data_IF_562170437463
#
_entry.id   IF_562170437463
#
_cell.length_a   1.000
_cell.length_b   1.000
_cell.length_c   1.000
_cell.angle_alpha   90.00
_cell.angle_beta   90.00
_cell.angle_gamma   90.00
#
_symmetry.space_group_name_H-M   'P 1'
#
loop_
_entity.id
_entity.type
_entity.pdbx_description
1 polymer ?
#
# COMPACT_ATOMS: atom_id res chain seq x y z
N UNK A 1 2.86 12.39 9.70
CA UNK A 1 1.54 11.36 9.21
C UNK A 1 2.48 9.76 9.04
N UNK A 2 1.53 9.14 10.03
CA UNK A 2 2.96 7.25 9.57
C UNK A 2 1.05 6.45 9.44
N UNK A 3 1.46 5.36 9.03
CA UNK A 3 0.34 4.22 9.22
C UNK A 3 0.17 3.65 7.69
N UNK A 4 -0.38 2.49 7.13
CA UNK A 4 -0.63 2.16 5.80
C UNK A 4 -2.56 1.77 6.60
N UNK A 5 -2.69 2.33 5.12
CA UNK A 5 -4.48 1.79 4.92
C UNK A 5 -4.54 1.18 3.35
N UNK A 6 -5.28 0.24 3.39
CA UNK A 6 -5.58 -0.91 2.24
C UNK A 6 -7.19 -0.69 2.24
N UNK A 7 -6.96 -0.28 1.02
CA UNK A 7 -8.57 -0.56 0.00
C UNK A 7 -8.99 -2.06 -0.40
N UNK A 8 -9.67 -2.54 0.59
CA UNK A 8 -9.86 -3.93 0.28
C UNK A 8 -11.44 -4.07 -0.49
N UNK A 9 -11.33 -5.17 -1.46
CA UNK A 9 -12.38 -5.58 -2.22
C UNK A 9 -12.84 -7.09 -1.34
N UNK A 10 -14.39 -7.18 -1.29
CA UNK A 10 -14.60 -8.59 -0.22
C UNK A 10 -15.60 -9.15 -0.99
N UNK A 11 -15.69 -10.43 -1.78
CA UNK A 11 -16.24 -11.25 -2.90
C UNK A 11 -17.72 -11.49 -1.42
N UNK A 12 -18.39 -12.20 -2.55
CA UNK A 12 -19.71 -12.81 -1.69
C UNK A 12 -19.05 -14.32 -1.31
N UNK A 13 -18.29 -14.63 -1.58
CA UNK A 13 -18.09 -15.83 -0.72
C UNK A 13 -16.86 -15.52 1.10
N UNK A 14 -17.01 -14.35 1.36
CA UNK A 14 -16.14 -13.76 1.82
C UNK A 14 -14.83 -13.43 1.51
N UNK A 15 -13.75 -13.87 0.63
CA UNK A 15 -12.69 -13.64 0.00
C UNK A 15 -12.86 -12.00 -0.05
N UNK A 16 -11.20 -11.87 0.57
CA UNK A 16 -11.32 -10.20 0.50
C UNK A 16 -9.66 -10.47 -0.38
N UNK A 17 -9.36 -9.45 -1.18
CA UNK A 17 -7.97 -9.05 -1.05
C UNK A 17 -7.90 -7.31 -1.55
N UNK A 18 -6.80 -6.98 -1.44
CA UNK A 18 -6.05 -5.85 -1.59
C UNK A 18 -6.18 -5.15 -2.67
N UNK A 19 -6.79 -3.87 -3.24
CA UNK A 19 -6.86 -3.74 -4.68
C UNK A 19 -6.41 -2.32 -4.56
N UNK A 20 -5.12 -1.83 -3.56
CA UNK A 20 -4.53 -0.19 -3.57
C UNK A 20 -4.18 -0.14 -1.68
N UNK A 21 -2.82 0.69 -1.91
CA UNK A 21 -2.75 1.24 -0.75
C UNK A 21 -2.37 2.58 -0.59
N UNK A 22 -2.42 3.25 0.59
CA UNK A 22 -2.48 4.44 0.90
C UNK A 22 -1.34 4.73 2.63
N UNK A 23 -1.12 5.75 2.14
CA UNK A 23 0.21 6.34 3.66
C UNK A 23 -0.01 7.73 3.77
N UNK A 24 0.72 8.55 4.57
CA UNK A 24 1.03 9.79 4.60
C UNK A 24 1.39 10.61 3.27
N UNK A 25 1.32 9.79 2.17
CA UNK A 25 1.46 10.72 0.86
C UNK A 25 -0.05 10.74 0.12
N UNK A 26 -1.11 10.12 0.89
CA UNK A 26 -2.46 10.30 0.29
C UNK A 26 -3.71 10.52 1.14
N UNK A 27 -5.12 10.30 0.43
CA UNK A 27 -6.52 10.16 1.62
C UNK A 27 -7.26 8.73 1.47
N UNK A 28 -8.09 8.81 2.47
CA UNK A 28 -9.27 8.23 2.07
C UNK A 28 -10.28 8.52 1.73
N UNK A 29 -10.87 8.57 0.98
CA UNK A 29 -12.23 9.32 0.42
C UNK A 29 -12.36 9.74 -1.15
N UNK A 30 -11.99 8.94 -1.82
CA UNK A 30 -11.87 9.56 -3.23
C UNK A 30 -13.86 9.21 -3.97
N UNK A 31 -14.20 8.68 -3.06
CA UNK A 31 -15.52 8.28 -3.53
C UNK A 31 -16.17 9.93 -4.24
N UNK A 32 -15.84 10.37 -2.69
CA UNK A 32 -16.47 12.07 -2.13
C UNK A 32 -15.81 13.14 -3.54
N UNK A 33 -14.32 12.82 -3.73
CA UNK A 33 -13.72 13.70 -5.05
C UNK A 33 -14.67 13.49 -6.00
N UNK A 34 -15.02 12.21 -6.36
CA UNK A 34 -15.22 11.52 -7.81
C UNK A 34 -17.13 11.89 -7.89
N UNK A 35 -18.08 12.62 -6.90
CA UNK A 35 -19.07 12.80 -6.83
C UNK A 35 -19.57 11.55 -6.52
N UNK A 36 -19.25 10.43 -6.19
CA UNK A 36 -19.71 9.29 -5.61
C UNK A 36 -20.30 9.26 -4.06
N UNK A 37 -21.57 9.06 -3.71
CA UNK A 37 -21.92 8.95 -2.36
C UNK A 37 -21.73 7.57 -1.10
N UNK A 38 -21.04 6.33 -2.28
CA UNK A 38 -20.61 4.86 -2.18
C UNK A 38 -19.36 4.92 -1.82
N UNK A 39 -19.14 4.10 -1.52
CA UNK A 39 -17.43 3.47 -1.44
C UNK A 39 -17.13 2.40 -1.72
N UNK A 40 -17.15 1.77 -2.97
CA UNK A 40 -17.07 0.74 -3.74
C UNK A 40 -15.64 -0.86 -2.53
N UNK A 41 -15.37 0.17 -1.71
CA UNK A 41 -13.74 -0.74 -1.31
C UNK A 41 -14.14 -0.53 0.44
N UNK A 42 -13.83 -1.26 1.23
CA UNK A 42 -14.08 -1.18 2.49
C UNK A 42 -12.42 -0.59 2.90
N UNK A 43 -11.83 0.02 3.49
CA UNK A 43 -11.00 0.89 4.27
C UNK A 43 -9.96 -0.09 5.53
N UNK A 44 -8.70 -0.73 6.06
CA UNK A 44 -8.39 -1.64 7.00
C UNK A 44 -7.19 -0.75 7.03
N UNK A 45 -6.72 -0.02 8.39
CA UNK A 45 -5.42 -0.18 8.80
C UNK A 45 -4.72 -0.68 8.85
N UNK A 46 -3.59 -1.45 8.27
CA UNK A 46 -2.71 -2.91 8.29
C UNK A 46 -1.91 -2.53 9.05
N UNK A 47 -0.93 -1.02 9.02
CA UNK A 47 -0.33 -0.59 9.94
C UNK A 47 -0.71 0.38 10.40
N UNK A 48 -0.63 0.05 11.92
CA UNK A 48 -1.16 1.07 13.04
C UNK A 48 -0.86 2.48 12.89
N UNK A 49 -1.22 3.54 12.80
CA UNK A 49 -0.38 4.93 12.89
C UNK A 49 -1.70 6.21 12.58
N UNK A 50 -1.09 7.38 12.59
CA UNK A 50 -2.22 8.65 12.73
C UNK A 50 -2.69 9.09 11.45
N UNK A 51 -3.67 9.77 11.61
CA UNK A 51 -4.55 10.33 10.27
C UNK A 51 -5.67 11.28 11.20
N UNK A 52 -5.62 12.33 9.88
CA UNK A 52 -5.95 13.64 10.15
C UNK A 52 -7.71 13.23 9.57
N UNK A 53 -8.73 13.76 10.07
CA UNK A 53 -10.24 13.38 10.31
C UNK A 53 -10.44 14.44 9.76
N UNK A 54 -11.32 14.26 8.30
CA UNK A 54 -12.26 15.61 7.70
C UNK A 54 -13.31 15.32 7.57
N UNK A 55 -14.64 15.95 8.32
CA UNK A 55 -16.21 15.46 7.63
C UNK A 55 -16.32 15.79 5.83
N UNK A 56 -16.77 14.72 5.80
CA UNK A 56 -17.17 15.09 3.64
C UNK A 56 -17.97 15.77 3.58
N UNK A 57 -18.92 16.77 4.39
CA UNK A 57 -19.52 18.45 4.07
C UNK A 57 -18.05 19.34 4.03
N UNK A 58 -17.03 19.28 5.18
CA UNK A 58 -16.16 20.27 5.24
C UNK A 58 -15.17 20.23 3.76
N UNK A 59 -14.93 18.42 3.54
CA UNK A 59 -14.36 18.81 2.35
C UNK A 59 -15.01 18.62 0.97
N UNK A 60 -15.99 19.01 1.19
CA UNK A 60 -16.53 19.26 -0.07
C UNK A 60 -16.30 20.85 -0.39
N UNK A 61 -17.04 21.24 1.03
CA UNK A 61 -16.65 22.86 0.75
C UNK A 61 -15.51 23.09 0.38
N UNK A 62 -14.32 22.55 0.71
CA UNK A 62 -13.00 22.90 0.24
C UNK A 62 -12.44 22.57 -0.68
N UNK A 63 -12.89 21.59 -1.76
CA UNK A 63 -12.96 21.13 -2.96
C UNK A 63 -13.38 22.37 -3.85
N UNK A 64 -14.75 22.80 -3.50
CA UNK A 64 -15.29 24.00 -4.26
C UNK A 64 -14.52 25.29 -4.04
N UNK A 65 -13.84 26.04 -3.27
CA UNK A 65 -12.86 27.00 -2.70
C UNK A 65 -11.32 26.69 -3.17
N UNK A 66 -11.19 25.52 -3.10
CA UNK A 66 -9.44 25.18 -3.60
C UNK A 66 -9.20 24.51 -4.78
N UNK A 67 -9.09 24.61 -5.87
CA UNK A 67 -8.69 24.46 -7.29
C UNK A 67 -7.55 23.92 -7.41
N UNK A 68 -6.65 24.23 -6.51
CA UNK A 68 -5.23 23.60 -5.82
C UNK A 68 -5.47 22.46 -4.95
N UNK A 69 -6.32 22.34 -3.97
CA UNK A 69 -6.69 21.58 -3.38
C UNK A 69 -7.51 19.80 -4.82
N UNK A 70 -8.20 20.52 -5.47
CA UNK A 70 -8.96 19.20 -6.05
C UNK A 70 -7.65 18.55 -7.09
N UNK A 71 -6.92 19.59 -7.68
CA UNK A 71 -5.95 19.46 -8.48
C UNK A 71 -4.73 17.82 -8.06
N UNK A 72 -4.40 18.63 -6.84
CA UNK A 72 -3.49 17.38 -6.12
C UNK A 72 -4.34 16.15 -5.65
N UNK A 73 -5.39 16.25 -5.13
CA UNK A 73 -6.26 14.91 -4.87
C UNK A 73 -6.50 14.71 -6.33
N UNK A 74 -6.82 15.01 -7.82
CA UNK A 74 -6.99 14.35 -8.55
C UNK A 74 -6.13 13.59 -8.91
N UNK A 75 -4.66 14.30 -8.87
CA UNK A 75 -3.08 13.41 -9.39
C UNK A 75 -3.22 12.09 -8.61
N UNK A 76 -3.40 12.40 -7.12
CA UNK A 76 -3.43 11.07 -6.35
C UNK A 76 -4.44 10.33 -6.68
N UNK A 77 -5.89 10.38 -7.05
CA UNK A 77 -6.62 9.68 -7.65
C UNK A 77 -5.89 8.77 -8.94
N UNK A 78 -5.22 9.59 -9.51
CA UNK A 78 -4.92 8.84 -10.77
C UNK A 78 -3.03 7.59 -10.60
N UNK A 79 -3.05 8.11 -9.53
CA UNK A 79 -1.62 7.67 -8.87
C UNK A 79 -2.23 5.78 -8.54
N UNK A 80 -3.18 6.47 -7.59
CA UNK A 80 -3.93 4.91 -6.72
C UNK A 80 -5.16 3.89 -7.95
N UNK A 81 -5.59 4.75 -9.10
CA UNK A 81 -5.09 3.84 -10.04
C UNK A 81 -4.18 3.25 -11.07
N UNK A 82 -2.98 3.78 -11.18
CA UNK A 82 -2.19 3.05 -11.93
C UNK A 82 -1.99 2.51 -10.97
N UNK A 83 -1.27 2.33 -9.83
CA UNK A 83 -1.21 1.36 -8.36
C UNK A 83 -2.22 0.17 -8.80
N UNK A 84 -3.72 0.23 -8.86
CA UNK A 84 -4.73 -0.63 -9.08
C UNK A 84 -4.18 -1.77 -10.39
N UNK A 85 -4.36 -0.76 -11.37
CA UNK A 85 -4.20 -1.59 -12.62
C UNK A 85 -2.95 -2.79 -12.97
N UNK A 86 -1.51 -1.57 -12.06
CA UNK A 86 -0.52 -2.73 -11.87
C UNK A 86 -0.39 -3.72 -10.91
N UNK A 87 -1.12 -3.95 -9.87
CA UNK A 87 -1.52 -5.22 -9.25
C UNK A 87 -2.68 -5.71 -9.58
N UNK A 88 -2.99 -5.74 -10.79
CA UNK A 88 -3.80 -6.59 -11.56
C UNK A 88 -2.94 -7.35 -12.32
N UNK A 89 -2.15 -7.10 -12.85
CA UNK A 89 -1.20 -7.41 -13.75
C UNK A 89 0.12 -8.25 -13.13
N UNK A 90 0.30 -7.75 -12.20
CA UNK A 90 1.33 -8.42 -11.10
C UNK A 90 0.50 -9.61 -10.69
N UNK A 91 -0.87 -9.31 -9.76
CA UNK A 91 -1.37 -10.67 -9.35
C UNK A 91 -0.93 -12.26 -10.61
N UNK A 92 -1.62 -11.57 -12.08
CA UNK A 92 -1.55 -12.59 -12.99
C UNK A 92 -0.10 -13.08 -13.07
N UNK A 93 0.77 -11.90 -13.77
CA UNK A 93 2.35 -12.70 -13.81
C UNK A 93 3.72 -12.45 -13.02
N UNK A 94 3.45 -12.65 -11.42
CA UNK A 94 4.26 -12.66 -10.49
C UNK A 94 4.00 -13.76 -9.61
N UNK A 95 5.49 -14.47 -8.90
CA UNK A 95 5.45 -15.32 -8.16
C UNK A 95 4.78 -14.73 -6.72
N UNK A 96 4.44 -15.25 -5.89
CA UNK A 96 4.34 -14.88 -4.08
C UNK A 96 5.39 -14.10 -3.64
N UNK A 97 6.60 -14.76 -3.67
CA UNK A 97 8.06 -14.33 -3.23
C UNK A 97 8.07 -12.69 -3.90
N UNK A 98 7.90 -12.64 -4.91
CA UNK A 98 8.04 -11.50 -5.74
C UNK A 98 7.03 -10.11 -5.01
N UNK A 99 5.46 -10.58 -5.04
CA UNK A 99 4.45 -10.02 -4.72
C UNK A 99 4.87 -9.76 -2.65
N UNK A 100 5.28 -10.54 -2.63
CA UNK A 100 5.79 -10.19 -1.11
C UNK A 100 7.00 -9.16 -0.84
N UNK A 101 7.60 -9.27 -1.39
CA UNK A 101 8.67 -8.26 -1.16
C UNK A 101 8.12 -7.02 -2.07
N UNK A 102 7.33 -6.98 -3.15
CA UNK A 102 6.87 -5.63 -3.39
C UNK A 102 5.90 -4.58 -2.44
N UNK A 103 5.13 -5.85 -1.71
CA UNK A 103 4.22 -5.32 -0.55
C UNK A 103 5.02 -4.72 0.73
N UNK A 104 6.09 -5.51 1.00
CA UNK A 104 7.01 -4.99 2.15
C UNK A 104 7.23 -3.65 2.23
N UNK A 105 7.85 -3.71 0.45
CA UNK A 105 8.64 -2.55 0.33
C UNK A 105 7.62 -0.96 0.37
N UNK A 106 6.26 -1.42 -0.24
CA UNK A 106 5.23 -0.48 -0.23
C UNK A 106 5.04 0.03 1.20
N UNK A 107 4.57 -0.81 1.65
CA UNK A 107 4.81 -0.86 3.19
C UNK A 107 5.64 0.46 4.27
N UNK A 108 6.66 -0.42 3.07
CA UNK A 108 8.60 0.41 4.50
C UNK A 108 8.22 1.83 3.89
N UNK A 109 7.95 2.06 2.52
CA UNK A 109 8.25 3.37 1.93
C UNK A 109 7.04 4.28 3.08
N UNK A 110 5.99 3.64 4.02
CA UNK A 110 5.27 4.89 4.55
C UNK A 110 5.04 4.57 5.80
N UNK A 111 6.58 3.81 6.79
CA UNK A 111 6.84 3.64 8.21
C UNK A 111 7.68 4.48 7.93
N UNK A 112 8.12 5.31 9.58
CA UNK A 112 9.33 6.15 10.04
C UNK A 112 10.37 4.96 10.30
N UNK A 113 10.03 3.79 10.67
CA UNK A 113 11.00 2.70 11.48
C UNK A 113 10.83 1.19 9.99
N UNK A 114 12.14 0.72 9.98
CA UNK A 114 12.32 -0.77 9.38
C UNK A 114 11.48 -2.17 10.17
N UNK A 115 10.84 -1.64 11.04
CA UNK A 115 9.96 -2.70 11.55
C UNK A 115 8.19 -2.09 11.76
N UNK A 116 7.84 -3.15 11.86
CA UNK A 116 6.36 -2.71 11.60
C UNK A 116 5.14 -4.22 12.10
N UNK A 117 3.94 -3.61 12.44
CA UNK A 117 3.00 -5.21 12.91
C UNK A 117 2.61 -5.75 11.56
N UNK A 118 2.74 -6.84 11.34
CA UNK A 118 2.56 -7.60 10.06
C UNK A 118 2.25 -8.87 10.21
N UNK A 119 1.43 -9.60 10.11
CA UNK A 119 0.92 -11.15 10.37
C UNK A 119 1.08 -11.55 9.08
N UNK A 120 1.45 -13.12 9.08
CA UNK A 120 1.15 -13.97 7.48
C UNK A 120 -0.48 -13.98 7.31
N UNK A 121 -1.40 -14.12 8.59
CA UNK A 121 -2.28 -13.82 7.76
C UNK A 121 -2.68 -12.56 7.19
N UNK A 122 -2.73 -11.39 7.58
CA UNK A 122 -3.06 -10.26 7.37
C UNK A 122 -2.45 -9.93 5.72
N UNK A 123 -1.14 -10.31 5.69
CA UNK A 123 -0.33 -10.34 4.29
C UNK A 123 -0.51 -11.49 3.30
N UNK A 124 -1.10 -12.47 3.38
CA UNK A 124 -2.33 -13.21 2.71
C UNK A 124 -3.11 -12.89 2.31
N UNK A 125 -4.14 -11.83 3.35
CA UNK A 125 -5.16 -11.51 2.55
C UNK A 125 -4.77 -9.95 1.91
N UNK A 126 -3.54 -9.49 2.13
CA UNK A 126 -3.43 -8.18 0.99
C UNK A 126 -3.10 -9.09 -0.31
N UNK A 127 -2.01 -10.40 -0.22
CA UNK A 127 -1.49 -10.63 -1.54
C UNK A 127 -2.71 -11.62 -2.09
N UNK A 128 -3.94 -11.86 -1.74
CA UNK A 128 -4.98 -12.55 -2.67
C UNK A 128 -4.56 -14.07 -2.41
N UNK A 129 -3.51 -14.79 -1.06
CA UNK A 129 -3.16 -16.08 -1.58
C UNK A 129 -3.09 -16.90 -0.23
N UNK A 130 -3.13 -18.53 -0.64
CA UNK A 130 -2.70 -18.81 0.95
C UNK A 130 -2.02 -18.92 2.08
N UNK A 131 -2.48 -18.58 3.06
CA UNK A 131 -1.41 -18.03 4.33
C UNK A 131 0.15 -18.58 4.58
N UNK A 132 -0.27 -20.53 3.55
CA UNK A 132 1.06 -20.88 3.43
C UNK A 132 2.20 -20.97 2.85
N UNK A 133 1.41 -20.74 1.73
CA UNK A 133 2.33 -19.60 0.58
C UNK A 133 2.91 -18.30 1.21
N UNK A 134 2.47 -17.52 1.41
CA UNK A 134 3.05 -16.09 2.39
C UNK A 134 3.93 -16.76 3.22
N UNK A 135 3.76 -18.09 4.18
CA UNK A 135 4.74 -18.43 5.52
C UNK A 135 5.80 -18.49 4.54
N UNK A 136 5.80 -19.32 3.39
CA UNK A 136 7.22 -20.15 2.13
C UNK A 136 7.77 -18.82 1.70
N UNK A 137 6.91 -17.81 1.05
CA UNK A 137 7.66 -15.93 0.74
C UNK A 137 8.31 -15.82 1.64
N UNK A 138 7.81 -15.84 2.77
CA UNK A 138 8.61 -14.99 3.98
C UNK A 138 9.83 -15.70 4.54
N UNK A 139 9.45 -17.07 4.47
CA UNK A 139 10.81 -17.84 4.87
C UNK A 139 12.19 -17.46 4.40
N UNK A 140 11.39 -17.93 2.49
CA UNK A 140 13.30 -17.87 1.94
C UNK A 140 13.81 -16.36 1.64
N UNK A 141 12.41 -15.01 2.43
CA UNK A 141 13.21 -13.50 2.26
C UNK A 141 13.87 -13.51 3.44
N UNK A 142 13.27 -14.23 4.57
CA UNK A 142 13.93 -14.21 5.91
C UNK A 142 15.12 -14.94 5.58
N UNK A 143 15.50 -16.52 4.91
CA UNK A 143 16.73 -17.16 4.68
C UNK A 143 17.86 -16.18 3.97
N UNK A 144 17.09 -15.65 3.52
CA UNK A 144 18.43 -14.30 2.48
C UNK A 144 18.82 -13.23 3.17
N UNK A 145 18.41 -13.18 4.25
CA UNK A 145 18.60 -12.10 5.38
C UNK A 145 17.94 -10.45 4.84
N UNK A 146 16.78 -10.81 3.76
CA UNK A 146 16.51 -9.13 3.97
C UNK A 146 15.09 -9.03 4.42
N UNK A 147 14.80 -9.89 5.35
CA UNK A 147 14.16 -9.71 5.98
C UNK A 147 13.77 -10.32 7.64
N UNK A 148 13.62 -10.00 8.98
CA UNK A 148 13.34 -10.64 10.42
C UNK A 148 12.39 -10.73 10.36
N UNK A 149 11.06 -12.14 10.82
CA UNK A 149 10.26 -12.26 11.38
C UNK A 149 10.12 -12.64 12.58
N UNK A 150 9.37 -12.05 13.49
CA UNK A 150 9.32 -12.23 15.00
C UNK A 150 8.33 -11.83 15.48
N UNK A 151 6.97 -12.96 15.86
CA UNK A 151 5.86 -12.78 16.71
C UNK A 151 4.89 -11.99 16.16
N UNK A 152 4.95 -11.69 14.48
CA UNK A 152 4.05 -10.88 13.94
C UNK A 152 4.27 -9.48 13.62
N UNK A 153 5.73 -9.57 14.11
CA UNK A 153 6.50 -8.35 13.56
C UNK A 153 7.24 -8.46 12.51
N UNK A 154 7.41 -7.78 11.46
CA UNK A 154 8.53 -7.92 10.40
C UNK A 154 9.61 -7.10 10.62
N UNK A 155 11.11 -7.09 9.91
CA UNK A 155 11.86 -6.02 10.25
C UNK A 155 12.53 -5.90 8.90
N UNK A 156 12.78 -5.26 8.07
CA UNK A 156 13.61 -5.30 6.85
C UNK A 156 14.89 -4.71 6.98
N UNK A 157 15.69 -5.93 7.14
CA UNK A 157 16.99 -5.63 7.67
C UNK A 157 18.60 -5.55 5.89
N UNK A 158 17.37 -5.98 4.91
CA UNK A 158 18.50 -5.77 3.90
C UNK A 158 17.22 -4.94 2.75
N UNK A 159 17.46 -3.61 2.63
CA UNK A 159 16.32 -2.89 1.63
C UNK A 159 16.52 -3.30 0.24
N UNK A 160 18.02 -3.18 0.09
CA UNK A 160 18.88 -3.20 -1.57
C UNK A 160 18.81 -4.52 -2.10
N UNK A 161 18.62 -5.50 -1.05
CA UNK A 161 18.32 -6.67 -1.70
C UNK A 161 16.92 -7.69 -1.34
N UNK A 162 16.10 -7.02 -0.55
CA UNK A 162 14.36 -7.00 -1.09
C UNK A 162 14.06 -6.28 -2.48
N UNK A 163 14.78 -5.09 -2.57
CA UNK A 163 14.28 -4.05 -4.06
C UNK A 163 14.83 -5.38 -4.90
N UNK A 164 15.92 -6.03 -5.16
CA UNK A 164 16.11 -6.80 -6.57
C UNK A 164 15.51 -7.73 -6.01
N UNK A 165 14.37 -8.08 -5.21
CA UNK A 165 13.69 -9.44 -5.32
C UNK A 165 12.43 -9.25 -5.48
N UNK A 166 11.97 -8.21 -5.19
CA UNK A 166 10.70 -7.13 -5.88
C UNK A 166 10.59 -7.55 -7.63
N UNK A 167 9.45 -7.74 -7.90
CA UNK A 167 9.40 -7.33 -8.77
C UNK A 167 9.02 -6.10 -9.50
N UNK A 168 9.35 -5.76 -10.96
CA UNK A 168 9.38 -4.35 -11.19
C UNK A 168 7.99 -3.71 -11.25
N UNK A 169 7.44 -3.97 -10.68
CA UNK A 169 5.74 -3.46 -10.48
C UNK A 169 5.77 -2.47 -9.23
N UNK A 170 6.97 -2.44 -8.05
CA UNK A 170 7.19 -1.68 -7.47
C UNK A 170 7.50 -0.54 -7.78
N UNK A 171 8.58 -0.27 -8.57
CA UNK A 171 9.17 0.24 -9.40
C UNK A 171 8.40 1.22 -10.20
N UNK A 172 7.67 0.69 -11.08
CA UNK A 172 6.80 0.92 -11.74
C UNK A 172 5.81 2.02 -11.02
N UNK A 173 4.92 1.59 -9.99
CA UNK A 173 4.31 2.09 -9.04
C UNK A 173 4.93 3.71 -8.54
N UNK A 174 5.97 3.14 -7.97
CA UNK A 174 6.99 4.58 -7.19
C UNK A 174 7.12 5.22 -8.20
N UNK A 175 7.68 5.44 -9.25
CA UNK A 175 7.72 6.73 -10.52
C UNK A 175 6.24 6.56 -10.60
N UNK A 176 5.48 6.21 -10.55
CA UNK A 176 4.25 7.67 -11.19
C UNK A 176 3.77 7.67 -9.94
N UNK A 177 4.26 7.54 -8.54
CA UNK A 177 3.61 8.17 -7.30
C UNK A 177 4.54 9.80 -7.43
N UNK A 178 5.57 9.16 -7.40
CA UNK A 178 6.92 10.49 -7.74
C UNK A 178 6.40 11.12 -8.48
N UNK A 179 6.26 10.98 -9.98
CA UNK A 179 5.62 11.97 -10.95
C UNK A 179 4.45 12.50 -10.84
N UNK A 180 3.21 12.04 -10.22
CA UNK A 180 1.78 12.95 -10.12
C UNK A 180 1.92 13.69 -8.47
N UNK A 181 2.39 13.20 -7.64
CA UNK A 181 2.38 13.92 -6.12
C UNK A 181 3.71 14.47 -5.88
N UNK A 182 4.98 13.87 -5.99
CA UNK A 182 6.15 14.36 -5.80
C UNK A 182 6.53 13.13 -4.40
N UNK A 183 5.86 11.55 -4.05
CA UNK A 183 6.47 10.71 -2.96
C UNK A 183 7.45 10.55 -3.75
N UNK A 184 8.43 11.00 -2.45
CA UNK A 184 9.77 10.53 -3.00
C UNK A 184 10.13 9.42 -1.71
N UNK A 185 11.47 8.69 -2.06
CA UNK A 185 11.59 7.51 -1.00
C UNK A 185 12.12 8.70 0.81
N UNK A 186 12.00 8.11 1.38
CA UNK A 186 12.87 8.43 2.77
C UNK A 186 14.26 8.15 2.29
N UNK A 187 14.92 9.41 2.46
CA UNK A 187 16.38 9.40 2.36
C UNK A 187 16.55 8.53 3.75
N UNK A 188 17.58 7.20 3.63
CA UNK A 188 17.34 6.67 4.82
C UNK A 188 19.14 7.34 4.73
N UNK A 189 19.52 8.62 5.69
CA UNK A 189 20.74 8.72 6.12
C UNK A 189 21.34 7.43 6.38
N UNK A 190 22.68 6.98 5.41
CA UNK A 190 24.06 6.43 6.13
C UNK A 190 24.40 6.52 7.28
#
# INVERSE_FOLDING_TARGET
>A
MSGVASLAKTMENGASAEVGTTGNEGFVGLPFLLESEHAPTAVQMQVPGHALRLPARAFLGALERSQSLHRVLSRFAFALYTQTSQLVACNRFHDVEQRCARWLLMAHDRMPHDDFLLTHEVLSMMLGVRRSSVTIAAGQLSEMGLIEYRRGHVTVTDRAGLEMRACECYWSIRREYERLIGFAEKEYAD
#
